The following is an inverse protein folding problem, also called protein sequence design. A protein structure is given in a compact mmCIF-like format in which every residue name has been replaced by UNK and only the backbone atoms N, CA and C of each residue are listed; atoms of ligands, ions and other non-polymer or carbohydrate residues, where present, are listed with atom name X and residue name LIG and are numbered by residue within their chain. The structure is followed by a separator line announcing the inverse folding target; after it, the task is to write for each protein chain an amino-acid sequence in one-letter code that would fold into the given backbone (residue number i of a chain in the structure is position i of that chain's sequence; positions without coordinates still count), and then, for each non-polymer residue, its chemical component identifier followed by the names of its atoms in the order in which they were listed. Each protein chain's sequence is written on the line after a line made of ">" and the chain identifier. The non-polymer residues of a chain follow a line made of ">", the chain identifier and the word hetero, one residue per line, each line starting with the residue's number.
data_IF_711413024945
#
_entry.id   IF_711413024945
#
_cell.length_a   1.000
_cell.length_b   1.000
_cell.length_c   1.000
_cell.angle_alpha   90.00
_cell.angle_beta   90.00
_cell.angle_gamma   90.00
#
_symmetry.space_group_name_H-M   'P 1'
#
loop_
_entity.id
_entity.type
_entity.pdbx_description
1 polymer ?
#
# COMPACT_ATOMS: atom_id res chain seq x y z
N UNK A 1 3.57 -3.04 -10.37
CA UNK A 1 2.76 -4.02 -9.45
C UNK A 1 3.84 -3.97 -8.32
N UNK A 2 3.51 -4.23 -7.38
CA UNK A 2 4.15 -4.50 -6.03
C UNK A 2 3.87 -4.70 -5.28
N UNK A 3 4.32 -6.33 -4.82
CA UNK A 3 3.74 -7.21 -3.58
C UNK A 3 4.87 -7.24 -2.76
N UNK A 4 4.21 -6.98 -1.45
CA UNK A 4 5.04 -7.08 -0.22
C UNK A 4 4.69 -8.22 0.85
N UNK A 5 5.53 -8.93 1.34
CA UNK A 5 5.02 -9.73 2.49
C UNK A 5 6.16 -9.77 3.72
N UNK A 6 5.68 -9.12 5.31
CA UNK A 6 6.55 -9.14 6.04
C UNK A 6 5.61 -9.63 7.20
N UNK A 7 6.75 -9.94 8.07
CA UNK A 7 6.38 -10.22 9.53
C UNK A 7 6.49 -9.10 10.27
N UNK A 8 5.57 -8.57 11.28
CA UNK A 8 6.27 -6.92 12.34
C UNK A 8 6.90 -7.86 13.25
N UNK A 9 6.70 -8.53 13.79
CA UNK A 9 7.42 -10.00 15.11
C UNK A 9 8.73 -9.99 14.32
N UNK A 10 9.34 -10.16 13.39
CA UNK A 10 10.62 -10.67 13.01
C UNK A 10 11.42 -9.79 12.78
N UNK A 11 13.09 -10.33 13.08
CA UNK A 11 14.11 -8.70 12.40
C UNK A 11 14.29 -7.81 14.11
N UNK A 12 15.07 -6.59 13.72
CA UNK A 12 15.34 -5.75 15.27
C UNK A 12 14.06 -4.80 15.04
N UNK A 13 13.59 -4.27 16.23
CA UNK A 13 12.49 -3.38 16.39
C UNK A 13 13.59 -1.89 16.76
N UNK A 14 15.31 -2.00 16.75
CA UNK A 14 15.89 -1.02 17.54
C UNK A 14 15.92 0.24 16.56
N UNK A 15 15.69 1.66 17.26
CA UNK A 15 16.15 2.58 15.63
C UNK A 15 17.40 2.86 15.68
N UNK A 16 18.18 1.83 16.31
CA UNK A 16 20.10 1.82 15.28
C UNK A 16 19.97 0.94 14.31
N UNK A 17 19.10 -0.30 14.35
CA UNK A 17 18.88 -1.47 12.90
C UNK A 17 19.64 -1.15 12.03
N UNK A 18 20.24 -1.63 11.58
CA UNK A 18 20.93 -1.95 9.91
C UNK A 18 20.06 -2.17 9.31
N UNK A 19 19.75 -1.29 7.90
CA UNK A 19 19.02 -1.76 6.76
C UNK A 19 18.64 -3.23 6.44
N UNK A 20 19.86 -4.18 6.28
CA UNK A 20 19.89 -5.60 6.95
C UNK A 20 18.91 -6.32 7.68
N UNK A 21 19.11 -5.96 8.83
CA UNK A 21 18.03 -6.43 10.09
C UNK A 21 16.53 -5.91 10.18
N UNK A 22 16.45 -4.48 9.59
CA UNK A 22 15.27 -4.49 9.06
C UNK A 22 14.51 -5.47 8.33
N UNK A 23 15.14 -5.14 7.08
CA UNK A 23 14.95 -6.47 6.04
C UNK A 23 14.80 -7.85 6.47
N UNK A 24 15.01 -7.97 7.23
CA UNK A 24 14.85 -9.42 7.48
C UNK A 24 13.31 -9.66 8.13
N UNK A 25 12.50 -8.79 8.64
CA UNK A 25 10.92 -8.64 8.32
C UNK A 25 10.18 -9.03 7.03
N UNK A 26 10.89 -9.14 5.78
CA UNK A 26 10.32 -9.32 4.73
C UNK A 26 10.47 -10.75 4.42
N UNK A 27 9.31 -11.34 4.34
CA UNK A 27 9.26 -12.82 3.60
C UNK A 27 9.33 -12.97 2.37
N UNK A 28 8.83 -11.85 1.65
CA UNK A 28 8.55 -11.91 0.46
C UNK A 28 8.52 -10.77 -0.16
N UNK A 29 9.08 -9.99 -1.49
CA UNK A 29 9.20 -8.73 -1.91
C UNK A 29 8.99 -9.16 -3.92
N UNK A 30 8.54 -8.51 -5.08
CA UNK A 30 8.24 -8.26 -5.68
C UNK A 30 7.96 -7.12 -6.82
N UNK A 31 8.52 -6.55 -7.67
CA UNK A 31 7.65 -5.42 -8.08
C UNK A 31 8.11 -5.76 -9.87
N UNK A 32 7.28 -5.18 -10.61
CA UNK A 32 7.56 -5.48 -12.20
C UNK A 32 8.26 -4.12 -12.05
N UNK A 33 8.51 -2.88 -11.77
CA UNK A 33 9.02 -1.88 -11.85
C UNK A 33 10.92 -1.97 -12.18
N UNK A 34 11.02 -3.25 -11.91
CA UNK A 34 12.47 -3.07 -11.54
C UNK A 34 12.95 -3.65 -13.13
N UNK A 35 12.23 -3.61 -14.08
CA UNK A 35 12.54 -3.70 -15.65
C UNK A 35 12.69 -2.59 -16.74
N UNK A 36 12.65 -1.25 -16.07
CA UNK A 36 11.86 -0.58 -17.52
C UNK A 36 12.26 1.03 -16.76
N UNK A 37 12.96 1.88 -15.73
CA UNK A 37 13.53 2.52 -15.86
C UNK A 37 14.16 3.00 -14.44
N UNK A 38 15.37 2.52 -14.16
CA UNK A 38 15.79 2.73 -12.95
C UNK A 38 16.50 3.98 -13.08
N UNK A 39 15.35 4.77 -12.86
CA UNK A 39 16.23 6.56 -13.18
C UNK A 39 17.14 7.02 -11.71
N UNK A 40 18.24 6.69 -11.53
CA UNK A 40 18.51 6.46 -10.62
C UNK A 40 18.82 7.64 -9.66
N UNK A 41 18.18 7.83 -8.46
CA UNK A 41 18.08 9.07 -8.14
C UNK A 41 17.63 9.11 -6.86
N UNK A 42 16.84 7.50 -6.68
CA UNK A 42 16.89 7.45 -4.79
C UNK A 42 17.91 6.08 -4.61
N UNK A 43 18.40 6.55 -4.12
CA UNK A 43 19.68 5.63 -3.56
C UNK A 43 19.48 4.99 -2.29
N UNK A 44 18.42 3.54 -2.26
CA UNK A 44 18.23 3.14 -1.34
C UNK A 44 17.19 1.53 -1.91
N UNK A 45 17.55 0.39 -1.20
CA UNK A 45 16.62 -0.49 -1.62
C UNK A 45 15.16 0.00 -1.58
N UNK A 46 14.25 -0.22 -3.01
CA UNK A 46 12.72 -0.39 -3.24
C UNK A 46 12.41 -1.01 -1.78
N UNK A 47 13.25 -2.47 -1.44
CA UNK A 47 12.19 -3.36 -0.35
C UNK A 47 11.90 -2.60 1.00
N UNK A 48 12.78 -1.83 1.02
CA UNK A 48 12.96 -1.29 2.38
C UNK A 48 12.03 -0.08 2.45
N UNK A 49 11.67 0.93 1.31
CA UNK A 49 10.96 1.68 1.36
C UNK A 49 9.84 1.56 0.97
N UNK A 50 9.53 0.35 0.53
CA UNK A 50 8.06 -0.27 0.59
C UNK A 50 7.75 -0.71 1.77
N UNK A 51 9.01 -1.41 2.63
CA UNK A 51 8.29 -2.03 4.20
C UNK A 51 8.12 -0.89 4.71
N UNK A 52 8.68 0.61 4.85
CA UNK A 52 8.91 1.25 5.94
C UNK A 52 7.72 2.47 5.29
N UNK A 53 6.94 2.49 4.07
CA UNK A 53 6.02 2.82 3.79
C UNK A 53 4.38 2.58 4.41
N UNK A 54 4.56 0.99 3.82
CA UNK A 54 3.67 -0.15 4.94
C UNK A 54 3.14 -0.01 6.25
N UNK A 55 4.95 0.42 6.99
CA UNK A 55 4.69 0.43 8.41
C UNK A 55 3.42 1.79 9.00
N UNK A 56 4.66 2.80 8.39
CA UNK A 56 3.87 3.81 8.66
C UNK A 56 2.50 4.06 8.38
N UNK A 57 1.96 3.52 7.50
CA UNK A 57 0.42 3.57 7.11
C UNK A 57 -0.43 2.71 8.34
N UNK A 58 0.07 1.71 8.82
CA UNK A 58 -0.35 0.53 9.84
C UNK A 58 -0.11 1.86 11.13
N UNK A 59 1.24 2.03 10.82
CA UNK A 59 0.93 3.36 12.67
C UNK A 59 0.04 4.36 12.77
N UNK A 60 -0.14 4.87 11.23
CA UNK A 60 -0.82 6.43 11.38
C UNK A 60 -2.36 5.79 11.70
N UNK A 61 -2.50 4.32 10.41
CA UNK A 61 -4.30 3.91 11.10
C UNK A 61 -4.51 3.45 12.51
N UNK A 62 -3.91 3.00 13.34
CA UNK A 62 -3.29 2.87 14.59
C UNK A 62 -3.65 3.96 15.82
N UNK A 63 -2.96 5.07 15.15
CA UNK A 63 -2.94 6.33 16.05
C UNK A 63 -4.56 6.94 15.82
N UNK A 64 -5.18 6.36 14.50
CA UNK A 64 -6.54 6.94 14.56
C UNK A 64 -7.65 6.37 15.07
N UNK A 65 -7.39 4.90 15.04
CA UNK A 65 -8.43 3.99 16.00
C UNK A 65 -8.21 3.46 16.91
N UNK A 66 -8.72 4.44 18.11
CA UNK A 66 -8.68 4.32 18.99
C UNK A 66 -8.97 2.33 19.63
N UNK A 67 -8.94 1.56 19.16
CA UNK A 67 -9.97 0.10 19.17
C UNK A 67 -9.53 -0.94 18.90
N UNK A 68 -9.30 -1.33 17.79
CA UNK A 68 -9.22 -2.16 16.44
C UNK A 68 -8.36 -2.20 15.61
N UNK A 69 -6.82 -3.03 15.11
CA UNK A 69 -6.30 -2.72 13.92
C UNK A 69 -7.38 -3.24 12.37
N UNK A 70 -7.16 -1.94 11.56
CA UNK A 70 -8.22 -2.31 10.50
C UNK A 70 -7.20 -3.60 9.86
N UNK A 71 -8.66 -4.69 9.32
CA UNK A 71 -8.22 -5.68 9.13
C UNK A 71 -7.94 -5.47 7.61
N UNK A 72 -8.39 -4.67 7.19
CA UNK A 72 -7.68 -3.98 5.60
C UNK A 72 -7.68 -2.56 5.49
N UNK A 73 -6.56 -1.84 4.61
CA UNK A 73 -6.84 -0.68 4.51
C UNK A 73 -6.19 -0.49 3.26
N UNK A 74 -7.27 0.70 2.06
CA UNK A 74 -7.02 1.20 0.94
C UNK A 74 -6.08 2.32 1.30
N UNK A 75 -5.39 2.71 0.36
CA UNK A 75 -4.61 4.07 0.78
C UNK A 75 -4.32 4.22 -1.01
N UNK A 76 -4.60 5.34 -1.29
CA UNK A 76 -4.25 5.83 -2.98
C UNK A 76 -3.72 7.40 -2.89
N UNK A 77 -2.09 7.07 -3.16
CA UNK A 77 -1.18 8.02 -3.30
C UNK A 77 -1.11 8.21 -5.01
N UNK A 78 -1.46 9.66 -4.90
CA UNK A 78 -1.36 10.40 -6.55
C UNK A 78 -1.81 8.97 -7.45
N UNK A 79 -1.18 8.62 -8.10
CA UNK A 79 -1.97 7.23 -9.33
C UNK A 79 -1.32 5.84 -8.89
N UNK A 80 -1.07 5.55 -7.78
CA UNK A 80 -0.90 4.38 -7.03
C UNK A 80 -1.95 4.15 -5.59
N UNK A 81 -2.57 3.22 -6.28
CA UNK A 81 -3.43 2.16 -4.87
C UNK A 81 -2.65 1.34 -4.21
N UNK A 82 -2.57 1.92 -3.11
CA UNK A 82 -1.95 0.24 -2.45
C UNK A 82 -2.51 0.13 -1.57
N UNK A 83 -2.96 -1.54 -1.40
CA UNK A 83 -4.19 -2.37 -0.62
C UNK A 83 -2.98 -2.87 0.54
N UNK A 84 -3.17 -2.70 2.17
CA UNK A 84 -2.55 -3.30 3.47
C UNK A 84 -3.38 -4.28 4.12
N UNK A 85 -3.30 -5.62 4.23
CA UNK A 85 -4.21 -6.52 4.82
C UNK A 85 -3.53 -7.40 5.83
N UNK A 86 -3.67 -7.60 6.95
CA UNK A 86 -3.12 -8.43 8.29
C UNK A 86 -4.09 -10.06 7.06
N UNK A 87 -3.24 -11.05 7.09
CA UNK A 87 -3.14 -11.88 6.48
C UNK A 87 -3.27 -13.55 7.42
N UNK A 88 -2.58 -13.20 8.71
CA UNK A 88 -2.35 -13.75 9.42
C UNK A 88 -1.61 -13.15 10.55
N UNK A 89 -1.45 -13.75 12.00
CA UNK A 89 -1.46 -12.71 13.36
C UNK A 89 0.35 -12.64 12.80
N UNK A 90 0.55 -11.07 13.09
CA UNK A 90 1.62 -10.40 12.81
C UNK A 90 2.27 -10.58 10.93
N UNK A 91 1.85 -10.98 10.66
CA UNK A 91 1.80 -11.46 8.74
C UNK A 91 0.86 -10.10 8.36
N UNK A 92 1.70 -9.62 7.24
CA UNK A 92 1.04 -8.72 6.69
C UNK A 92 1.26 -8.34 5.25
N UNK A 93 0.29 -8.13 4.18
CA UNK A 93 0.34 -8.25 2.23
C UNK A 93 0.18 -6.83 2.46
N UNK A 94 1.35 -6.47 1.57
CA UNK A 94 0.83 -4.91 0.94
C UNK A 94 1.14 -5.39 -0.49
N UNK A 95 -0.15 -4.65 -1.58
CA UNK A 95 0.10 -4.71 -2.53
C UNK A 95 -0.77 -3.26 -3.24
N UNK A 96 0.56 -3.07 -4.35
CA UNK A 96 0.61 -1.46 -4.97
C UNK A 96 0.64 -1.95 -6.24
N UNK A 97 -1.15 -0.85 -6.85
CA UNK A 97 -1.21 -1.43 -8.08
C UNK A 97 -1.44 0.27 -8.51
N UNK A 98 -1.03 0.06 -9.81
CA UNK A 98 -0.88 1.55 -10.70
C UNK A 98 -2.02 1.57 -11.38
N UNK A 99 -2.65 2.81 -11.15
CA UNK A 99 -4.16 3.33 -11.61
C UNK A 99 -3.65 3.30 -13.19
N UNK A 100 -3.67 2.21 -13.85
CA UNK A 100 -4.19 2.74 -15.45
C UNK A 100 -5.31 3.53 -15.37
N UNK A 101 -5.00 4.97 -15.95
CA UNK A 101 -6.29 5.55 -16.21
C UNK A 101 -7.06 5.12 -17.57
N UNK A 102 -7.90 3.92 -16.98
CA UNK A 102 -9.24 4.33 -18.10
C UNK A 102 -10.00 5.38 -17.70
N UNK A 103 -9.57 6.53 -18.60
CA UNK A 103 -10.82 7.75 -18.66
C UNK A 103 -11.97 7.32 -19.87
N UNK A 104 -12.99 6.30 -18.82
CA UNK A 104 -14.48 5.73 -19.19
C UNK A 104 -15.32 7.14 -18.84
N UNK A 105 -15.19 8.34 -19.75
CA UNK A 105 -16.25 9.09 -19.30
C UNK A 105 -17.40 8.36 -19.73
N UNK A 106 -18.01 8.16 -18.25
CA UNK A 106 -19.52 7.89 -18.66
C UNK A 106 -20.02 8.78 -18.24
N UNK A 107 -20.13 10.23 -19.36
CA UNK A 107 -21.05 10.90 -19.44
C UNK A 107 -22.53 10.15 -19.13
N UNK A 108 -23.03 10.40 -18.09
CA UNK A 108 -24.59 10.26 -17.47
C UNK A 108 -24.74 11.72 -17.72
N UNK A 109 -25.00 12.05 -18.26
CA UNK A 109 -25.53 13.47 -19.19
C UNK A 109 -27.23 13.09 -19.51
N UNK A 110 -28.15 13.38 -18.69
CA UNK A 110 -29.65 13.37 -19.07
C UNK A 110 -30.60 12.42 -17.90
N UNK A 111 -31.24 13.16 -17.32
CA UNK A 111 -32.53 14.30 -18.03
C UNK A 111 -33.40 14.15 -16.62
N UNK A 112 -33.42 15.26 -16.01
CA UNK A 112 -34.28 15.82 -15.12
C UNK A 112 -35.45 15.47 -15.77
N UNK A 113 -37.32 15.22 -15.98
CA UNK A 113 -38.51 15.67 -15.84
C UNK A 113 -39.24 14.86 -15.41
N UNK A 114 -40.12 14.73 -14.45
CA UNK A 114 -41.09 14.86 -14.11
C UNK A 114 -42.29 13.67 -14.82
N UNK A 115 -42.85 13.33 -13.98
CA UNK A 115 -44.05 12.80 -14.00
C UNK A 115 -44.70 12.76 -12.55
N UNK A 116 -45.41 13.95 -12.30
CA UNK A 116 -47.23 14.45 -12.40
C UNK A 116 -48.16 13.21 -12.27
N UNK A 117 -49.14 13.69 -11.46
CA UNK A 117 -50.53 13.20 -10.87
C UNK A 117 -51.34 11.85 -11.21
N UNK A 118 -51.49 11.04 -10.83
CA UNK A 118 -52.88 10.48 -10.61
C UNK A 118 -53.53 10.19 -9.25
#
# INVERSE_FOLDING_TARGET
>A
MELLVWHEGLGCDDEQASDAELLARVLFFHSTATSANADADAGGDPQLHALRLAQALLAFTHGLSCAESPKWLSVTLSRRRFFLQEVEPQIFMALGVQQTAKLVRAQCSGAAAAEEDA
#
